data_IF_664349959147
#
_entry.id   IF_664349959147
#
_cell.length_a   1.000
_cell.length_b   1.000
_cell.length_c   1.000
_cell.angle_alpha   90.00
_cell.angle_beta   90.00
_cell.angle_gamma   90.00
#
_symmetry.space_group_name_H-M   'P 1'
#
loop_
_entity.id
_entity.type
_entity.pdbx_description
1 polymer ?
#
# COMPACT_ATOMS: atom_id res chain seq x y z
N UNK A 1 6.65 60.91 -87.11
CA UNK A 1 5.66 60.64 -85.74
C UNK A 1 5.00 59.11 -86.07
N UNK A 2 5.14 58.13 -85.19
CA UNK A 2 4.62 57.38 -84.36
C UNK A 2 5.52 55.98 -83.77
N UNK A 3 5.80 56.26 -82.34
CA UNK A 3 6.52 55.44 -81.53
C UNK A 3 5.57 54.49 -81.21
N UNK A 4 5.73 52.81 -81.72
CA UNK A 4 4.93 51.85 -80.95
C UNK A 4 5.60 51.62 -79.66
N UNK A 5 5.20 51.74 -78.59
CA UNK A 5 5.33 51.48 -77.15
C UNK A 5 4.66 49.81 -76.96
N UNK A 6 4.99 49.19 -76.45
CA UNK A 6 4.57 47.51 -76.54
C UNK A 6 4.53 47.79 -75.09
N UNK A 7 3.31 47.64 -74.44
CA UNK A 7 3.22 47.57 -72.99
C UNK A 7 3.89 45.82 -73.13
N UNK A 8 4.68 45.57 -72.39
CA UNK A 8 5.16 43.88 -71.74
C UNK A 8 4.14 44.08 -70.32
N UNK A 9 3.38 43.08 -70.35
CA UNK A 9 2.48 42.32 -69.60
C UNK A 9 3.02 41.85 -68.56
N UNK A 10 3.20 42.37 -67.49
CA UNK A 10 4.47 41.58 -66.21
C UNK A 10 3.42 40.69 -65.72
N UNK A 11 3.61 39.07 -65.94
CA UNK A 11 2.35 38.06 -65.33
C UNK A 11 3.37 37.98 -64.28
N UNK A 12 2.23 37.89 -63.34
CA UNK A 12 2.50 37.49 -61.77
C UNK A 12 3.22 36.57 -61.72
N UNK A 13 4.32 36.12 -61.79
CA UNK A 13 5.29 34.94 -60.82
C UNK A 13 4.75 34.15 -59.03
N UNK A 14 4.24 35.47 -59.06
CA UNK A 14 3.20 34.84 -57.81
C UNK A 14 2.22 34.08 -57.32
N UNK A 15 1.78 33.75 -58.67
CA UNK A 15 0.29 32.87 -58.79
C UNK A 15 0.55 31.69 -59.16
N UNK A 16 2.17 31.26 -59.85
CA UNK A 16 2.06 30.28 -60.20
C UNK A 16 3.20 29.43 -58.78
N UNK A 17 3.90 30.05 -57.87
CA UNK A 17 4.14 29.86 -56.61
C UNK A 17 3.76 29.36 -55.96
N UNK A 18 2.21 30.26 -55.59
CA UNK A 18 1.02 30.20 -54.76
C UNK A 18 -0.17 28.60 -55.03
N UNK A 19 0.08 28.08 -56.27
CA UNK A 19 -0.55 26.94 -57.09
C UNK A 19 0.72 26.04 -57.21
N UNK A 20 1.84 25.64 -57.26
CA UNK A 20 2.38 25.04 -56.57
C UNK A 20 2.49 24.43 -55.06
N UNK A 21 3.14 25.35 -54.17
CA UNK A 21 2.87 25.40 -53.31
C UNK A 21 1.40 24.98 -52.59
N UNK A 22 0.24 25.40 -52.75
CA UNK A 22 -0.65 25.13 -52.81
C UNK A 22 -1.76 24.03 -52.92
N UNK A 23 -1.55 23.24 -53.69
CA UNK A 23 -1.65 21.63 -54.71
C UNK A 23 -0.71 20.58 -54.58
N UNK A 24 0.51 21.01 -54.48
CA UNK A 24 1.42 19.94 -54.39
C UNK A 24 2.58 20.04 -53.29
N UNK A 25 2.74 20.96 -52.92
CA UNK A 25 4.01 21.00 -51.40
C UNK A 25 2.65 20.28 -50.15
N UNK A 26 2.34 21.38 -50.12
CA UNK A 26 1.06 21.44 -49.15
C UNK A 26 0.51 19.98 -48.68
N UNK A 27 0.28 19.19 -49.96
CA UNK A 27 -0.59 18.54 -49.17
C UNK A 27 0.36 17.08 -48.91
N UNK A 28 1.56 17.42 -49.94
CA UNK A 28 3.02 16.47 -49.60
C UNK A 28 3.24 16.64 -48.03
N UNK A 29 3.52 17.63 -47.88
CA UNK A 29 3.42 18.06 -46.09
C UNK A 29 2.66 17.91 -45.42
N UNK A 30 1.27 17.69 -45.61
CA UNK A 30 0.29 17.11 -44.37
C UNK A 30 0.43 15.72 -44.84
N UNK A 31 0.33 15.31 -46.04
CA UNK A 31 0.78 13.63 -45.95
C UNK A 31 1.30 13.19 -44.80
N UNK A 32 3.00 13.12 -45.30
CA UNK A 32 3.74 13.19 -44.58
C UNK A 32 3.84 13.33 -42.98
N UNK A 33 3.22 14.44 -42.75
CA UNK A 33 3.03 14.97 -41.19
C UNK A 33 1.90 13.80 -40.91
N UNK A 34 0.92 13.48 -40.90
CA UNK A 34 0.08 12.66 -40.81
C UNK A 34 1.04 11.19 -40.45
N UNK A 35 1.22 10.70 -41.38
CA UNK A 35 2.24 9.23 -41.67
C UNK A 35 3.06 9.53 -40.56
N UNK A 36 4.25 10.25 -40.32
CA UNK A 36 4.77 10.65 -39.15
C UNK A 36 4.15 10.41 -37.62
N UNK A 37 2.88 10.92 -37.19
CA UNK A 37 1.67 11.34 -36.50
C UNK A 37 1.18 9.87 -36.18
N UNK A 38 1.23 9.00 -37.12
CA UNK A 38 0.39 7.87 -37.08
C UNK A 38 1.12 6.81 -36.85
N UNK A 39 2.95 7.20 -37.30
CA UNK A 39 4.18 5.82 -36.86
C UNK A 39 4.54 6.22 -35.21
N UNK A 40 4.40 7.75 -34.61
CA UNK A 40 4.84 8.33 -33.54
C UNK A 40 4.06 8.53 -32.08
N UNK A 41 1.96 8.02 -32.99
CA UNK A 41 1.30 8.23 -32.10
C UNK A 41 1.62 6.70 -30.72
N UNK A 42 2.25 7.30 -29.37
CA UNK A 42 2.11 6.64 -28.30
C UNK A 42 0.45 6.86 -27.77
N UNK A 43 0.37 5.17 -27.48
CA UNK A 43 -0.74 5.20 -26.22
C UNK A 43 -0.49 5.74 -25.09
N UNK A 44 -1.79 6.45 -24.74
CA UNK A 44 -1.81 6.74 -23.35
C UNK A 44 -2.74 5.35 -22.15
N UNK A 45 -2.37 5.38 -20.91
CA UNK A 45 -2.80 4.42 -20.02
C UNK A 45 -3.37 5.27 -18.58
N UNK A 46 -4.35 5.00 -17.92
CA UNK A 46 -4.61 5.61 -16.87
C UNK A 46 -5.15 4.54 -16.15
N UNK A 47 -4.84 4.55 -15.07
CA UNK A 47 -5.12 3.56 -14.18
C UNK A 47 -5.65 3.87 -12.73
N UNK A 48 -6.99 3.36 -11.85
CA UNK A 48 -7.71 3.63 -11.03
C UNK A 48 -8.13 2.45 -10.38
N UNK A 49 -7.16 2.58 -8.60
CA UNK A 49 -7.28 1.29 -7.98
C UNK A 49 -8.72 1.79 -7.35
N UNK A 50 -10.11 0.82 -7.11
CA UNK A 50 -11.01 1.15 -6.82
C UNK A 50 -11.30 0.96 -4.80
N UNK A 51 -11.41 1.36 -4.43
CA UNK A 51 -11.78 1.36 -2.72
C UNK A 51 -12.38 -0.25 -2.69
N UNK A 52 -12.10 -0.91 -1.51
CA UNK A 52 -12.77 -1.49 -0.82
C UNK A 52 -13.27 -1.98 0.03
N UNK A 53 -14.81 -2.86 0.25
CA UNK A 53 -15.67 -2.68 0.90
C UNK A 53 -15.65 -3.75 2.34
N UNK A 54 -14.57 -4.77 2.16
CA UNK A 54 -14.36 -5.95 2.43
C UNK A 54 -13.15 -6.49 3.34
N UNK A 55 -12.01 -5.61 2.66
CA UNK A 55 -10.73 -5.19 2.45
C UNK A 55 -10.00 -6.15 1.87
N UNK A 56 -10.88 -7.74 1.69
CA UNK A 56 -10.30 -8.54 1.30
C UNK A 56 -10.17 -8.74 -0.69
N UNK A 57 -11.20 -7.50 -1.19
CA UNK A 57 -10.68 -7.77 -2.87
C UNK A 57 -11.20 -6.27 -2.91
N UNK A 58 -10.73 -5.89 -4.09
CA UNK A 58 -11.03 -5.05 -4.87
C UNK A 58 -10.68 -4.68 -6.65
N UNK A 59 -11.16 -3.84 -7.21
CA UNK A 59 -11.25 -3.64 -8.28
C UNK A 59 -10.39 -2.37 -9.10
N UNK A 60 -9.31 -2.90 -10.31
CA UNK A 60 -8.64 -1.95 -10.38
C UNK A 60 -9.39 -1.58 -12.18
N UNK A 61 -9.16 -0.56 -12.41
CA UNK A 61 -9.85 -0.04 -13.69
C UNK A 61 -8.83 0.26 -14.29
N UNK A 62 -8.39 0.10 -15.59
CA UNK A 62 -7.77 0.45 -16.95
C UNK A 62 -8.35 1.07 -18.27
N UNK A 63 -8.12 2.45 -18.10
CA UNK A 63 -8.69 3.02 -18.96
C UNK A 63 -7.40 3.65 -20.24
N UNK A 64 -7.55 3.29 -21.63
CA UNK A 64 -6.77 3.46 -22.54
C UNK A 64 -6.81 4.39 -23.20
N UNK A 65 -6.00 5.18 -23.29
CA UNK A 65 -6.49 6.84 -24.40
C UNK A 65 -5.43 6.30 -25.52
N UNK A 66 -6.17 5.93 -26.55
CA UNK A 66 -5.11 5.60 -27.59
C UNK A 66 -5.93 6.00 -29.14
N UNK A 67 -5.13 7.07 -30.04
CA UNK A 67 -5.55 7.30 -31.03
C UNK A 67 -5.49 6.32 -32.43
N UNK A 68 -4.52 5.48 -32.29
CA UNK A 68 -4.33 3.96 -32.90
C UNK A 68 -5.03 2.89 -32.22
N UNK A 69 -5.47 1.76 -32.51
CA UNK A 69 -5.67 0.51 -32.26
C UNK A 69 -4.74 -0.36 -31.04
N UNK A 70 -4.94 -1.11 -30.40
CA UNK A 70 -4.81 -1.42 -29.66
C UNK A 70 -4.14 -2.85 -30.34
N UNK A 71 -2.72 -3.46 -30.31
CA UNK A 71 -2.61 -4.37 -31.05
C UNK A 71 -2.48 -5.79 -29.15
N UNK A 72 -1.40 -5.52 -28.54
CA UNK A 72 -1.70 -6.36 -27.13
C UNK A 72 -1.41 -5.18 -26.23
N UNK A 73 -2.11 -6.16 -25.07
CA UNK A 73 -2.41 -5.32 -23.68
C UNK A 73 -1.81 -7.00 -22.63
N UNK A 74 -1.20 -6.65 -21.94
CA UNK A 74 -0.85 -7.59 -20.51
C UNK A 74 -1.37 -6.78 -20.01
N UNK A 75 -1.62 -7.07 -18.43
CA UNK A 75 -1.68 -7.08 -17.14
C UNK A 75 -1.23 -8.00 -16.53
N UNK A 76 -0.08 -7.00 -15.38
CA UNK A 76 0.41 -8.60 -14.82
C UNK A 76 0.05 -7.62 -13.03
N UNK A 77 0.18 -8.62 -12.30
CA UNK A 77 0.48 -8.41 -10.74
C UNK A 77 1.59 -8.77 -10.46
N UNK A 78 2.68 -7.95 -9.89
CA UNK A 78 4.35 -8.45 -9.22
C UNK A 78 4.99 -9.98 -10.39
N UNK A 79 4.59 -9.14 -11.80
CA UNK A 79 4.90 -10.51 -12.83
C UNK A 79 4.44 -11.26 -13.36
N UNK A 80 3.28 -11.54 -12.43
CA UNK A 80 2.52 -12.49 -12.97
C UNK A 80 1.06 -12.14 -13.47
N UNK A 81 1.14 -12.64 -15.01
CA UNK A 81 -0.33 -12.07 -16.00
C UNK A 81 -1.97 -12.33 -15.02
N UNK A 82 -2.51 -11.74 -15.26
CA UNK A 82 -3.96 -11.67 -14.70
C UNK A 82 -4.95 -11.45 -15.42
N UNK A 83 -5.92 -12.42 -15.13
CA UNK A 83 -7.12 -12.00 -15.84
C UNK A 83 -7.82 -11.02 -16.00
N UNK A 84 -8.24 -10.07 -17.05
CA UNK A 84 -9.11 -8.86 -16.95
C UNK A 84 -10.45 -8.61 -17.84
N UNK A 85 -11.52 -8.07 -17.57
CA UNK A 85 -12.90 -8.12 -18.35
C UNK A 85 -12.61 -6.84 -19.25
N UNK A 86 -13.25 -6.56 -19.96
CA UNK A 86 -13.67 -5.58 -21.32
C UNK A 86 -15.14 -5.10 -20.34
N UNK A 87 -14.70 -4.01 -20.10
CA UNK A 87 -16.16 -3.52 -19.69
C UNK A 87 -16.58 -2.29 -20.71
N UNK A 88 -15.79 -1.68 -20.65
CA UNK A 88 -16.44 -0.90 -21.87
C UNK A 88 -15.42 -1.05 -22.88
N UNK A 89 -15.16 0.75 -24.79
CA UNK A 89 -15.00 0.09 -24.87
C UNK A 89 -13.48 1.40 -24.72
N UNK A 90 -12.55 0.73 -24.88
CA UNK A 90 -10.73 0.82 -23.67
C UNK A 90 -10.91 0.79 -22.69
N UNK A 91 -11.89 0.41 -21.61
CA UNK A 91 -12.16 0.33 -20.26
C UNK A 91 -11.91 -1.15 -19.77
N UNK A 92 -11.21 -1.71 -19.21
CA UNK A 92 -10.94 -3.15 -18.37
C UNK A 92 -11.10 -2.93 -16.85
N UNK A 93 -11.89 -3.90 -16.53
CA UNK A 93 -11.71 -4.05 -15.09
C UNK A 93 -10.63 -5.51 -14.85
N UNK A 94 -10.10 -5.23 -13.46
CA UNK A 94 -8.68 -6.56 -13.34
C UNK A 94 -9.42 -6.62 -11.73
N UNK A 95 -9.98 -8.16 -11.49
CA UNK A 95 -10.11 -8.12 -10.26
C UNK A 95 -8.63 -8.15 -9.57
N UNK A 96 -8.43 -7.80 -8.37
CA UNK A 96 -7.37 -7.89 -7.34
C UNK A 96 -7.52 -8.52 -5.77
N UNK A 97 -6.79 -9.70 -5.57
CA UNK A 97 -7.37 -9.76 -4.43
C UNK A 97 -5.72 -9.96 -3.80
N UNK A 98 -5.22 -9.76 -3.80
CA UNK A 98 -3.83 -8.89 -2.38
C UNK A 98 -3.13 -7.80 -2.91
N UNK A 99 -2.10 -7.63 -2.10
CA UNK A 99 -1.44 -6.11 -2.48
C UNK A 99 -0.83 -7.02 -3.40
N UNK A 100 0.35 -5.16 -3.91
CA UNK A 100 1.26 -5.24 -4.53
C UNK A 100 1.84 -4.19 -5.52
N UNK A 101 1.94 -4.53 -6.68
CA UNK A 101 2.10 -3.80 -7.94
C UNK A 101 1.65 -4.37 -9.03
N UNK A 102 0.45 -3.75 -9.63
CA UNK A 102 -0.34 -3.84 -11.11
C UNK A 102 0.42 -2.88 -11.62
N UNK A 103 1.33 -3.77 -13.13
CA UNK A 103 1.77 -3.28 -14.53
C UNK A 103 0.66 -3.39 -15.19
N UNK A 104 0.70 -2.97 -16.00
CA UNK A 104 -0.01 -2.16 -17.31
C UNK A 104 0.68 -2.07 -18.71
N UNK A 105 0.66 -2.81 -19.75
CA UNK A 105 1.68 -2.32 -20.36
C UNK A 105 1.10 -3.29 -22.15
N UNK A 106 0.62 -2.25 -22.66
CA UNK A 106 -0.17 -1.56 -23.77
C UNK A 106 0.87 -1.49 -25.24
N UNK A 107 0.36 -2.52 -26.29
CA UNK A 107 1.44 -2.07 -27.71
C UNK A 107 0.21 -1.58 -29.03
N UNK A 108 0.64 -0.28 -29.25
CA UNK A 108 -0.20 -0.16 -30.75
C UNK A 108 0.27 -1.10 -32.20
N UNK A 109 -0.92 -1.14 -32.74
CA UNK A 109 -0.46 -1.39 -34.33
C UNK A 109 0.72 -0.91 -35.00
N UNK A 110 0.70 0.60 -34.56
CA UNK A 110 2.40 1.45 -35.44
C UNK A 110 3.61 0.48 -34.46
N UNK A 111 3.80 -0.26 -33.36
CA UNK A 111 5.03 -1.04 -32.51
C UNK A 111 5.14 0.22 -31.61
N UNK A 112 4.61 0.91 -31.17
CA UNK A 112 4.75 2.13 -30.26
C UNK A 112 4.08 1.48 -28.78
N UNK A 113 4.63 1.68 -27.60
CA UNK A 113 4.23 1.13 -26.42
C UNK A 113 4.68 1.96 -25.27
N UNK A 114 3.38 1.71 -24.36
CA UNK A 114 3.48 2.09 -23.01
C UNK A 114 2.94 1.04 -21.56
N UNK A 115 3.90 1.84 -20.96
CA UNK A 115 3.64 1.23 -19.51
C UNK A 115 2.88 2.12 -18.47
N UNK A 116 2.11 1.72 -17.47
CA UNK A 116 1.85 2.35 -16.34
C UNK A 116 1.72 1.28 -15.26
N UNK A 117 2.21 1.67 -13.76
CA UNK A 117 2.30 0.83 -12.89
C UNK A 117 1.20 1.75 -11.72
N UNK A 118 0.77 0.97 -11.17
CA UNK A 118 -0.44 1.03 -9.73
C UNK A 118 -0.28 0.49 -8.61
N UNK A 119 0.44 1.08 -7.44
CA UNK A 119 0.29 0.36 -6.01
C UNK A 119 -0.94 0.35 -5.53
N UNK A 120 -0.79 -1.16 -5.17
CA UNK A 120 -2.12 -1.95 -4.67
C UNK A 120 -1.63 -1.88 -2.64
N UNK A 121 -2.33 -1.19 -2.18
CA UNK A 121 -1.64 -1.69 -0.37
C UNK A 121 -3.26 -1.28 0.53
N UNK A 122 -4.50 -1.24 0.33
CA UNK A 122 -5.68 -1.47 1.04
C UNK A 122 -6.08 -2.49 0.98
N UNK A 123 -6.15 -3.54 0.95
CA UNK A 123 -6.14 -4.85 1.14
C UNK A 123 -5.68 -5.23 2.61
N UNK A 124 -6.62 -6.01 3.33
CA UNK A 124 -6.04 -6.29 4.79
C UNK A 124 -5.02 -7.67 4.50
N UNK A 125 -3.77 -7.87 5.57
CA UNK A 125 -2.82 -8.76 5.31
C UNK A 125 -2.02 -8.69 6.39
N UNK A 126 -2.66 -8.31 7.75
CA UNK A 126 -1.99 -7.93 8.75
C UNK A 126 -2.83 -8.75 10.16
N UNK A 127 -2.17 -9.37 10.84
CA UNK A 127 -2.93 -10.17 12.17
C UNK A 127 -3.45 -8.80 12.78
N UNK A 128 -4.72 -8.94 13.81
CA UNK A 128 -4.55 -8.14 14.92
C UNK A 128 -3.42 -8.20 15.96
N UNK A 129 -3.47 -7.15 16.61
CA UNK A 129 -2.37 -7.49 17.74
C UNK A 129 -2.80 -7.33 19.24
N UNK A 130 -1.74 -7.22 20.03
CA UNK A 130 -2.39 -7.31 21.03
C UNK A 130 -1.26 -6.49 21.54
N UNK A 131 -1.80 -5.07 22.80
CA UNK A 131 -1.97 -3.82 22.51
C UNK A 131 -1.36 -3.55 24.17
N UNK A 132 -2.42 -4.78 24.96
CA UNK A 132 -2.25 -4.39 26.86
C UNK A 132 -2.32 -5.70 26.98
N UNK A 133 -1.83 -6.23 28.37
CA UNK A 133 -2.59 -7.45 29.34
C UNK A 133 -2.30 -6.81 30.58
N UNK A 134 -3.51 -7.57 31.62
CA UNK A 134 -3.24 -7.97 32.61
C UNK A 134 -3.62 -9.04 33.44
N UNK A 135 -3.34 -9.54 34.58
CA UNK A 135 -3.76 -10.60 35.44
C UNK A 135 -4.33 -10.25 36.69
N UNK A 136 -5.32 -10.14 37.06
CA UNK A 136 -5.96 -9.69 38.45
C UNK A 136 -5.88 -10.85 39.64
N UNK A 137 -6.40 -10.57 40.74
CA UNK A 137 -5.97 -10.89 41.91
C UNK A 137 -7.14 -12.45 41.81
N UNK A 138 -8.21 -12.44 40.93
CA UNK A 138 -8.63 -13.77 40.74
C UNK A 138 -8.73 -14.82 39.58
N UNK A 139 -7.76 -14.57 38.67
CA UNK A 139 -6.92 -15.30 37.83
C UNK A 139 -7.74 -14.92 36.86
N UNK A 140 -7.99 -13.95 36.67
CA UNK A 140 -8.67 -13.53 35.03
C UNK A 140 -7.97 -12.43 34.70
N UNK A 141 -7.26 -12.99 33.34
CA UNK A 141 -6.17 -12.51 32.21
C UNK A 141 -7.78 -11.30 31.60
N UNK A 142 -7.20 -9.99 31.42
CA UNK A 142 -7.69 -9.07 30.64
C UNK A 142 -6.39 -8.93 29.13
N UNK A 143 -7.26 -8.63 28.10
CA UNK A 143 -6.44 -8.60 27.04
C UNK A 143 -6.91 -8.27 26.07
N UNK A 144 -6.24 -6.62 25.92
CA UNK A 144 -6.37 -5.62 25.01
C UNK A 144 -5.96 -5.99 23.38
N UNK A 145 -7.05 -6.07 22.51
CA UNK A 145 -6.84 -6.62 20.93
C UNK A 145 -7.02 -5.34 20.23
N UNK A 146 -5.69 -4.75 19.20
CA UNK A 146 -5.81 -3.88 17.94
C UNK A 146 -5.58 -4.40 16.61
N UNK A 147 -6.34 -4.31 15.85
CA UNK A 147 -6.38 -3.96 14.83
C UNK A 147 -6.70 -2.74 13.45
N UNK A 148 -5.53 -2.21 13.01
CA UNK A 148 -6.08 -0.83 12.44
C UNK A 148 -6.59 -0.86 10.76
N UNK A 149 -6.67 -1.73 10.47
CA UNK A 149 -7.66 -1.86 9.11
C UNK A 149 -8.63 -2.63 8.94
N UNK A 150 -8.87 -3.37 8.82
CA UNK A 150 -10.04 -4.06 9.33
C UNK A 150 -10.64 -4.49 10.25
N UNK A 151 -10.30 -4.03 11.38
CA UNK A 151 -10.50 -4.72 12.87
C UNK A 151 -10.54 -5.60 13.49
N UNK A 152 -10.78 -6.17 14.50
CA UNK A 152 -11.03 -7.55 15.28
C UNK A 152 -12.23 -8.03 15.13
N UNK A 153 -12.16 -9.29 14.82
CA UNK A 153 -13.60 -10.39 14.10
C UNK A 153 -13.59 -11.04 16.09
N UNK A 154 -14.24 -9.98 16.92
CA UNK A 154 -14.65 -11.08 18.58
C UNK A 154 -15.56 -12.30 18.39
N UNK A 155 -15.86 -12.72 17.09
CA UNK A 155 -16.56 -13.74 17.02
C UNK A 155 -15.55 -15.14 16.73
N UNK A 156 -14.64 -14.88 16.49
CA UNK A 156 -13.59 -15.56 16.28
C UNK A 156 -12.84 -15.96 17.68
N UNK A 157 -12.66 -15.30 18.53
CA UNK A 157 -11.92 -15.01 19.81
C UNK A 157 -12.02 -16.51 20.62
N UNK A 158 -10.70 -17.06 21.25
CA UNK A 158 -11.03 -18.39 21.98
C UNK A 158 -9.42 -18.39 22.49
N UNK A 159 -9.43 -18.91 23.47
CA UNK A 159 -8.58 -19.66 23.97
C UNK A 159 -8.12 -20.86 24.18
N UNK A 160 -7.11 -21.67 24.39
CA UNK A 160 -6.56 -22.96 24.70
C UNK A 160 -5.87 -22.66 26.14
N UNK A 161 -6.68 -23.19 26.88
CA UNK A 161 -6.23 -23.52 28.42
C UNK A 161 -4.74 -24.50 28.56
N UNK A 162 -4.57 -24.56 29.80
CA UNK A 162 -2.82 -25.45 30.01
C UNK A 162 -3.69 -27.08 29.74
N UNK A 163 -4.52 -27.58 29.91
CA UNK A 163 -5.33 -28.74 29.43
C UNK A 163 -5.68 -29.07 28.46
N UNK A 164 -5.33 -27.88 27.60
CA UNK A 164 -5.28 -28.06 25.87
C UNK A 164 -6.85 -28.28 25.84
N UNK A 165 -7.99 -27.67 26.45
CA UNK A 165 -9.14 -27.53 26.18
C UNK A 165 -9.62 -26.19 25.40
N UNK A 166 -10.18 -25.96 24.86
CA UNK A 166 -11.26 -24.65 23.82
C UNK A 166 -11.81 -23.69 25.20
N UNK A 167 -11.79 -22.30 25.79
CA UNK A 167 -12.50 -21.82 26.30
C UNK A 167 -13.01 -20.78 25.29
N UNK A 168 -13.55 -20.08 25.95
CA UNK A 168 -14.44 -18.71 25.30
C UNK A 168 -14.17 -17.35 26.47
N UNK A 169 -14.52 -16.07 25.88
CA UNK A 169 -14.17 -15.20 26.70
C UNK A 169 -15.72 -15.02 27.62
N UNK A 170 -15.31 -14.84 29.14
CA UNK A 170 -16.24 -14.15 30.08
C UNK A 170 -16.59 -12.97 29.76
N UNK A 171 -15.82 -12.19 29.42
CA UNK A 171 -16.41 -10.73 28.92
C UNK A 171 -15.75 -10.69 27.85
N UNK A 172 -16.39 -9.91 27.07
CA UNK A 172 -15.84 -8.99 25.37
C UNK A 172 -16.41 -7.32 25.59
N UNK A 173 -15.80 -6.44 25.63
CA UNK A 173 -15.52 -5.03 25.82
C UNK A 173 -15.32 -5.03 24.18
N UNK A 174 -16.30 -5.04 23.01
CA UNK A 174 -15.37 -4.28 21.71
C UNK A 174 -15.63 -3.21 21.54
N UNK A 175 -16.08 -2.43 22.50
CA UNK A 175 -15.59 -0.88 22.28
C UNK A 175 -14.19 -0.40 22.92
N UNK A 176 -14.05 -1.21 23.89
CA UNK A 176 -12.53 -1.02 24.50
C UNK A 176 -11.49 -2.10 23.59
N UNK A 177 -11.66 -3.09 23.09
CA UNK A 177 -10.81 -4.22 22.28
C UNK A 177 -10.33 -5.13 23.28
N UNK A 178 -11.18 -5.42 24.77
CA UNK A 178 -10.96 -6.01 25.84
C UNK A 178 -11.73 -7.11 25.42
N UNK A 179 -11.22 -7.95 26.20
CA UNK A 179 -12.15 -9.65 25.85
C UNK A 179 -10.99 -10.18 27.50
N UNK A 180 -12.11 -11.60 28.53
CA UNK A 180 -11.53 -11.34 29.36
C UNK A 180 -11.74 -13.11 29.63
N UNK A 181 -10.71 -13.72 30.25
CA UNK A 181 -10.58 -14.99 30.29
C UNK A 181 -9.94 -15.65 31.93
N UNK A 182 -10.28 -16.43 31.92
CA UNK A 182 -10.56 -17.26 33.59
C UNK A 182 -8.31 -18.00 33.19
N UNK A 183 -7.51 -18.08 33.40
CA UNK A 183 -6.18 -18.56 33.05
C UNK A 183 -5.41 -18.97 34.57
N UNK A 184 -5.63 -20.21 34.76
CA UNK A 184 -4.74 -20.96 34.94
C UNK A 184 -2.84 -20.91 35.42
N UNK A 185 -2.68 -21.09 36.52
CA UNK A 185 -0.60 -21.03 36.43
C UNK A 185 0.00 -21.58 35.71
N UNK A 186 -0.27 -22.01 34.57
CA UNK A 186 0.53 -22.98 33.71
C UNK A 186 0.14 -22.42 32.61
N UNK A 187 -0.89 -21.58 32.21
CA UNK A 187 -1.09 -20.18 31.38
C UNK A 187 -2.22 -20.41 30.07
N UNK A 188 -2.55 -19.58 29.55
CA UNK A 188 -3.52 -19.27 28.10
C UNK A 188 -3.09 -19.47 26.40
N UNK A 189 -3.20 -19.68 26.03
CA UNK A 189 -2.96 -19.55 24.31
C UNK A 189 -4.45 -19.04 23.66
N UNK A 190 -4.15 -17.71 23.56
CA UNK A 190 -4.90 -16.76 22.89
C UNK A 190 -4.75 -17.15 21.05
N UNK A 191 -6.39 -16.90 20.71
CA UNK A 191 -6.08 -17.49 19.61
C UNK A 191 -7.54 -16.19 18.79
N UNK A 192 -7.27 -15.41 18.03
CA UNK A 192 -8.18 -14.58 17.80
C UNK A 192 -8.01 -13.97 15.92
N UNK A 193 -8.57 -13.74 15.32
CA UNK A 193 -8.76 -13.06 13.71
C UNK A 193 -9.30 -11.87 13.66
N UNK A 194 -8.65 -11.36 12.72
CA UNK A 194 -9.63 -10.09 12.08
C UNK A 194 -10.64 -9.89 11.18
N UNK A 195 -11.09 -9.14 10.96
CA UNK A 195 -12.59 -9.41 9.69
C UNK A 195 -11.91 -10.09 8.19
N UNK A 196 -10.46 -10.16 8.18
CA UNK A 196 -10.21 -10.98 6.64
C UNK A 196 -9.42 -12.00 6.74
N UNK A 197 -9.75 -13.04 8.34
CA UNK A 197 -9.06 -14.26 8.53
C UNK A 197 -7.71 -14.59 8.92
N UNK A 198 -6.80 -13.28 9.04
CA UNK A 198 -5.81 -12.80 9.43
C UNK A 198 -5.44 -13.17 10.78
N UNK A 199 -4.69 -14.82 11.69
CA UNK A 199 -5.22 -14.78 12.61
C UNK A 199 -4.03 -14.21 13.10
N UNK A 200 -3.86 -14.02 14.61
CA UNK A 200 -3.01 -14.42 16.25
C UNK A 200 -3.13 -15.10 17.00
N UNK A 201 -1.67 -15.58 17.25
CA UNK A 201 -1.62 -16.72 18.38
C UNK A 201 -0.62 -16.17 19.15
N UNK A 202 -1.03 -15.66 20.51
CA UNK A 202 -0.40 -15.47 21.55
C UNK A 202 -0.27 -16.59 22.75
N UNK A 203 0.48 -16.91 23.42
CA UNK A 203 0.59 -17.92 24.75
C UNK A 203 0.82 -16.80 25.99
N UNK A 204 0.10 -16.92 26.78
CA UNK A 204 0.44 -15.98 28.17
C UNK A 204 0.86 -17.06 28.84
N UNK A 205 1.99 -17.02 30.21
CA UNK A 205 2.11 -17.93 31.12
C UNK A 205 2.97 -17.17 32.19
N UNK A 206 1.87 -17.40 33.20
CA UNK A 206 2.81 -17.00 34.66
C UNK A 206 3.90 -17.28 35.56
N UNK A 207 5.28 -16.91 36.29
CA UNK A 207 6.09 -17.62 36.66
C UNK A 207 6.21 -17.01 37.55
N UNK A 208 6.83 -17.30 38.92
CA UNK A 208 6.89 -16.53 40.15
C UNK A 208 8.54 -16.21 40.05
N UNK A 209 9.12 -14.45 40.06
CA UNK A 209 9.59 -14.20 40.18
C UNK A 209 9.87 -13.50 41.75
N UNK A 210 11.16 -13.74 42.51
CA UNK A 210 11.27 -13.51 43.77
C UNK A 210 10.15 -13.68 44.78
N UNK A 211 8.97 -14.45 44.33
CA UNK A 211 7.92 -14.49 45.32
C UNK A 211 6.35 -13.99 44.68
N UNK A 212 6.62 -13.30 43.92
CA UNK A 212 5.39 -12.45 42.94
C UNK A 212 5.22 -13.10 41.94
N UNK A 213 4.00 -13.33 41.17
CA UNK A 213 3.55 -13.61 40.04
C UNK A 213 3.68 -13.18 38.78
N UNK A 214 4.60 -12.88 37.81
CA UNK A 214 4.83 -12.18 36.60
C UNK A 214 4.27 -12.46 35.60
N UNK A 215 3.74 -12.28 34.69
CA UNK A 215 2.78 -12.48 33.09
C UNK A 215 3.59 -11.76 32.26
N UNK A 216 4.19 -13.03 31.79
CA UNK A 216 4.92 -13.20 30.49
C UNK A 216 4.02 -13.18 29.09
N UNK A 217 3.85 -12.86 28.20
CA UNK A 217 3.60 -13.06 26.80
C UNK A 217 4.93 -13.66 26.33
N UNK A 218 4.61 -15.11 25.45
CA UNK A 218 5.70 -15.58 23.79
C UNK A 218 4.99 -15.24 23.00
N UNK A 219 5.46 -14.16 22.59
CA UNK A 219 4.48 -13.57 20.99
C UNK A 219 5.35 -14.75 20.28
N UNK A 220 4.51 -15.61 19.12
CA UNK A 220 5.39 -16.12 18.08
C UNK A 220 5.39 -13.97 17.20
N UNK A 221 6.05 -13.54 16.55
CA UNK A 221 6.07 -13.05 16.01
C UNK A 221 6.01 -11.08 16.81
N UNK A 222 6.92 -10.22 16.55
CA UNK A 222 7.78 -9.42 17.50
C UNK A 222 6.98 -8.13 17.60
N UNK A 223 6.33 -8.23 19.29
CA UNK A 223 5.93 -7.01 20.40
C UNK A 223 6.34 -7.30 21.42
N UNK A 224 7.65 -6.39 22.10
CA UNK A 224 7.68 -6.14 23.43
C UNK A 224 6.89 -5.02 23.99
N UNK A 225 5.91 -5.53 24.48
CA UNK A 225 5.45 -4.25 25.35
C UNK A 225 5.41 -4.39 26.88
N UNK A 226 6.19 -3.31 27.44
CA UNK A 226 6.27 -3.29 29.12
C UNK A 226 5.00 -3.00 30.26
N UNK A 227 4.86 -3.60 30.94
CA UNK A 227 4.02 -3.12 31.23
C UNK A 227 3.86 -1.81 32.05
N UNK A 228 2.65 -0.62 32.19
CA UNK A 228 3.02 0.37 32.61
C UNK A 228 2.36 0.77 33.81
N UNK A 229 3.10 1.16 35.07
CA UNK A 229 3.09 2.07 36.34
C UNK A 229 2.56 3.15 36.27
N UNK A 230 1.54 3.92 36.39
CA UNK A 230 1.23 5.11 37.16
C UNK A 230 1.29 5.50 38.01
N UNK A 231 2.61 6.46 38.22
CA UNK A 231 2.05 8.12 38.83
C UNK A 231 2.69 7.91 40.06
N UNK A 232 3.44 8.67 40.90
CA UNK A 232 3.32 9.71 41.56
C UNK A 232 4.78 10.91 41.32
N UNK A 233 4.47 12.23 41.34
CA UNK A 233 5.26 12.92 41.61
C UNK A 233 6.73 13.50 42.41
N UNK A 234 7.71 13.79 42.09
CA UNK A 234 8.28 15.10 42.28
C UNK A 234 10.09 15.62 41.74
N UNK A 235 10.01 17.03 41.11
CA UNK A 235 11.30 17.05 40.97
C UNK A 235 11.58 17.88 42.13
N UNK A 236 13.03 18.58 41.97
CA UNK A 236 14.26 18.31 40.57
C UNK A 236 15.59 18.16 41.40
N UNK A 237 16.57 17.88 41.10
CA UNK A 237 18.21 18.40 41.30
C UNK A 237 18.88 17.26 40.56
N UNK A 238 19.32 18.70 39.18
CA UNK A 238 20.87 19.47 38.95
C UNK A 238 21.63 18.28 39.19
N UNK A 239 22.38 18.61 37.87
CA UNK A 239 23.88 18.35 37.59
C UNK A 239 24.67 18.07 38.52
N UNK A 240 25.86 16.71 38.16
CA UNK A 240 27.14 17.18 38.04
C UNK A 240 28.05 16.07 37.31
N UNK A 241 28.89 16.84 36.29
CA UNK A 241 29.55 16.59 35.04
C UNK A 241 30.54 15.73 35.86
N UNK A 242 31.37 15.03 36.00
CA UNK A 242 32.67 14.57 36.22
C UNK A 242 33.64 14.28 35.09
N UNK A 243 34.36 15.59 34.86
CA UNK A 243 35.15 15.80 33.96
C UNK A 243 36.72 14.85 34.43
N UNK A 244 37.45 14.41 33.46
CA UNK A 244 38.67 13.49 34.46
C UNK A 244 39.97 14.41 34.23
N UNK A 245 41.09 13.82 35.27
CA UNK A 245 41.90 14.60 36.02
C UNK A 245 43.23 14.59 34.64
N UNK A 246 44.04 15.72 34.94
CA UNK A 246 45.11 15.84 34.20
C UNK A 246 45.82 16.52 36.05
N UNK A 247 47.38 16.11 35.84
CA UNK A 247 48.34 16.83 36.24
C UNK A 247 49.06 16.83 37.95
N UNK A 248 50.12 15.90 37.63
CA UNK A 248 51.38 16.69 38.29
C UNK A 248 51.29 16.03 39.97
N UNK A 249 52.11 14.86 40.18
CA UNK A 249 53.23 14.61 41.65
C UNK A 249 54.58 16.02 41.19
N UNK A 250 54.53 16.63 42.49
CA UNK A 250 55.99 16.34 42.77
C UNK A 250 56.34 16.88 44.68
N UNK A 251 56.93 16.54 45.21
CA UNK A 251 58.33 16.69 46.04
C UNK A 251 57.38 16.86 47.27
N UNK A 252 58.18 15.91 48.61
CA UNK A 252 58.88 15.92 49.89
C UNK A 252 57.86 16.53 51.05
N UNK A 253 57.67 15.71 51.99
CA UNK A 253 59.11 15.11 52.91
C UNK A 253 58.70 14.05 53.90
#
# INVERSE_FOLDING_TARGET
MKQNRTRARRQSESSDFKTVILFYILPFIVINAVIFYLVTAKPHLEITVGDTEDYLTTTATVHIQSVLPTKNLVIAKDGEDIAYEQTDSRTYTVPISSNGVLEVSIQNFNGMSAAEYAHISILDDVAPTVTDYSLDDEDVITITLEDTQSGVDFETIYAVDSEGDQVFPITEDRSAGEVKFDMDSMGLTLHASDFTGNELQVTFSTHLDDGEEVLNNIEGTETSILAGEHGQETQPAVNETEEDLEAETEAEE
#
